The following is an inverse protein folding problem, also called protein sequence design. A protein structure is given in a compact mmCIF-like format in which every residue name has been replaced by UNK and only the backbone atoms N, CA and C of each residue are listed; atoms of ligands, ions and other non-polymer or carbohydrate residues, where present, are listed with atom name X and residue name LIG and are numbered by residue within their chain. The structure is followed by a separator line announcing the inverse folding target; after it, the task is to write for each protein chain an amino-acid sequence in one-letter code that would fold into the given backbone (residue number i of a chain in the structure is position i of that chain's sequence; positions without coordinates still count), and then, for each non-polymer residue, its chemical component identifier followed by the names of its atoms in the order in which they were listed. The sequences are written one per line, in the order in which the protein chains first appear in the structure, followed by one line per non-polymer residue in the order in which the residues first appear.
data_IF_332444123279
#
_entry.id   IF_332444123279
#
_cell.length_a   1.000
_cell.length_b   1.000
_cell.length_c   1.000
_cell.angle_alpha   90.00
_cell.angle_beta   90.00
_cell.angle_gamma   90.00
#
_symmetry.space_group_name_H-M   'P 1'
#
loop_
_entity.id
_entity.type
_entity.pdbx_description
1 polymer ?
#
# COMPACT_ATOMS: atom_id res chain seq x y z
N UNK A 1 -0.51 11.88 4.07
CA UNK A 1 -0.06 11.08 5.03
C UNK A 1 -1.83 10.29 5.25
N UNK A 2 -2.00 9.21 4.75
CA UNK A 2 -3.16 8.46 4.40
C UNK A 2 -3.37 7.39 5.53
N UNK A 3 -4.30 7.15 6.07
CA UNK A 3 -4.69 5.69 6.94
C UNK A 3 -5.58 4.90 6.17
N UNK A 4 -4.24 4.09 5.49
CA UNK A 4 -4.80 2.93 4.18
C UNK A 4 -6.03 1.83 4.51
N UNK A 5 -7.39 2.12 4.22
CA UNK A 5 -8.28 1.41 4.57
C UNK A 5 -8.48 0.60 5.47
N UNK A 6 -8.00 0.37 7.00
CA UNK A 6 -8.51 -0.33 7.67
C UNK A 6 -10.31 -0.40 7.65
N UNK A 7 -10.42 -1.82 7.84
CA UNK A 7 -11.86 -1.98 7.99
C UNK A 7 -12.29 -3.36 8.77
N UNK A 8 -13.42 -3.34 9.86
CA UNK A 8 -13.82 -4.30 10.11
C UNK A 8 -13.89 -5.42 9.57
N UNK A 9 -13.76 -6.95 10.30
CA UNK A 9 -13.59 -8.03 9.54
C UNK A 9 -14.74 -8.11 8.41
N UNK A 10 -15.84 -7.99 8.74
CA UNK A 10 -17.50 -8.08 8.32
C UNK A 10 -17.48 -7.70 6.66
N UNK A 11 -16.36 -6.73 6.45
CA UNK A 11 -16.29 -6.20 4.84
C UNK A 11 -14.98 -6.24 4.33
N UNK A 12 -14.36 -7.46 4.78
CA UNK A 12 -13.13 -7.83 4.07
C UNK A 12 -13.66 -8.52 2.58
N UNK A 13 -12.59 -7.96 1.81
CA UNK A 13 -12.83 -8.38 0.13
C UNK A 13 -13.93 -7.54 -0.41
N UNK A 14 -14.94 -6.70 0.11
CA UNK A 14 -15.66 -5.75 -0.34
C UNK A 14 -14.48 -4.58 -1.12
N UNK A 15 -15.34 -3.82 -1.88
CA UNK A 15 -14.76 -2.74 -2.77
C UNK A 15 -14.82 -1.49 -1.84
N UNK A 16 -15.04 -1.62 -0.79
CA UNK A 16 -15.65 -0.16 0.18
C UNK A 16 -14.49 0.30 0.83
N UNK A 17 -12.96 -0.38 1.20
CA UNK A 17 -11.81 0.46 1.46
C UNK A 17 -11.04 0.63 0.50
N UNK A 18 -11.35 0.35 -1.12
CA UNK A 18 -10.86 1.12 -2.45
C UNK A 18 -11.22 2.03 -3.02
N UNK A 19 -13.10 2.24 -2.09
CA UNK A 19 -13.92 3.38 -2.89
C UNK A 19 -13.84 4.49 -2.21
N UNK A 20 -13.79 4.54 -0.86
CA UNK A 20 -13.11 5.39 0.44
C UNK A 20 -11.89 6.02 0.18
N UNK A 21 -10.94 5.00 -0.45
CA UNK A 21 -9.25 5.85 -0.43
C UNK A 21 -9.63 6.72 -1.90
N UNK A 22 -10.09 5.75 -3.13
CA UNK A 22 -10.32 6.95 -4.23
C UNK A 22 -11.25 8.36 -4.04
N UNK A 23 -12.17 8.20 -3.24
CA UNK A 23 -13.23 9.32 -2.66
C UNK A 23 -12.25 10.59 -2.11
N UNK A 24 -11.90 9.60 -1.06
CA UNK A 24 -10.30 10.81 -0.14
C UNK A 24 -9.52 10.98 -1.02
N UNK A 25 -9.02 10.60 -1.82
CA UNK A 25 -7.82 11.00 -3.11
C UNK A 25 -8.61 12.08 -3.93
N UNK A 26 -9.77 11.84 -4.52
CA UNK A 26 -10.45 13.33 -5.79
C UNK A 26 -10.74 14.12 -4.77
N UNK A 27 -11.00 13.89 -3.32
CA UNK A 27 -11.40 15.12 -2.80
C UNK A 27 -10.48 16.22 -2.12
N UNK A 28 -9.09 15.56 -2.14
CA UNK A 28 -7.76 15.84 -1.40
C UNK A 28 -6.76 16.28 -3.16
N UNK A 29 -7.43 15.74 -3.85
CA UNK A 29 -6.96 16.49 -5.65
C UNK A 29 -7.55 17.96 -5.42
N UNK A 30 -8.72 17.74 -5.10
CA UNK A 30 -9.85 18.95 -5.79
C UNK A 30 -9.39 20.29 -4.58
N UNK A 31 -8.62 19.89 -3.58
CA UNK A 31 -7.74 21.24 -2.75
C UNK A 31 -6.08 21.18 -2.70
N UNK A 32 -6.07 20.74 -4.76
CA UNK A 32 -4.51 20.74 -5.15
C UNK A 32 -3.96 20.06 -4.33
N UNK A 33 -4.08 18.53 -3.53
CA UNK A 33 -2.84 18.18 -3.26
C UNK A 33 -2.63 16.93 -4.62
N UNK A 34 -1.52 16.76 -4.96
CA UNK A 34 -0.74 15.98 -6.09
C UNK A 34 0.18 15.14 -5.59
N UNK A 35 -0.15 14.54 -4.39
CA UNK A 35 0.89 13.65 -3.84
C UNK A 35 0.09 13.10 -2.70
N UNK A 36 0.21 11.75 -2.63
CA UNK A 36 -0.65 10.43 -1.68
C UNK A 36 0.84 9.59 -1.49
N UNK A 37 1.13 9.36 -0.42
CA UNK A 37 1.93 8.74 0.33
C UNK A 37 1.38 7.86 1.77
N UNK A 38 1.69 6.72 0.91
CA UNK A 38 1.03 5.32 1.98
C UNK A 38 1.94 4.91 2.92
N UNK A 39 1.76 4.84 4.40
CA UNK A 39 2.83 3.82 5.14
C UNK A 39 2.07 2.72 5.59
N UNK A 40 2.58 1.60 5.01
CA UNK A 40 1.95 0.66 5.71
C UNK A 40 2.68 -0.55 6.49
N UNK A 41 2.70 -1.10 7.20
CA UNK A 41 3.77 -2.52 7.86
C UNK A 41 3.99 -2.68 6.85
N UNK A 42 5.07 -3.47 6.65
CA UNK A 42 5.72 -4.94 6.00
C UNK A 42 5.38 -6.16 5.99
N UNK A 43 4.63 -6.26 7.42
CA UNK A 43 3.67 -7.70 7.75
C UNK A 43 2.57 -7.29 6.69
N UNK A 44 2.02 -6.64 6.85
CA UNK A 44 0.38 -6.06 6.37
C UNK A 44 0.18 -6.53 4.70
N UNK A 45 0.50 -7.82 4.56
CA UNK A 45 0.25 -8.39 2.77
C UNK A 45 -0.85 -7.97 2.37
N UNK A 46 -2.23 -7.42 2.64
CA UNK A 46 -3.46 -7.12 2.48
C UNK A 46 -3.16 -5.96 1.95
N UNK A 47 -2.89 -5.28 2.55
CA UNK A 47 -2.79 -3.67 2.25
C UNK A 47 -1.61 -3.48 1.81
N UNK A 48 -0.49 -4.45 1.48
CA UNK A 48 0.67 -3.87 0.39
C UNK A 48 0.26 -4.51 -0.90
N UNK A 49 -0.75 -5.32 -1.18
CA UNK A 49 -1.71 -5.66 -2.02
C UNK A 49 -2.35 -4.98 -2.63
N UNK A 50 -3.36 -4.49 -1.91
CA UNK A 50 -4.14 -3.45 -2.18
C UNK A 50 -3.58 -2.12 -2.85
N UNK A 51 -2.41 -1.20 -1.89
CA UNK A 51 -2.20 -0.03 -2.79
C UNK A 51 -1.29 -0.38 -3.95
N UNK A 52 -0.53 -1.59 -4.05
CA UNK A 52 0.22 -2.09 -5.85
C UNK A 52 -0.97 -1.99 -6.57
N UNK A 53 -2.30 -2.46 -6.38
CA UNK A 53 -3.36 -2.22 -7.50
C UNK A 53 -4.03 -0.86 -7.45
N UNK A 54 -3.88 -0.37 -6.95
CA UNK A 54 -4.00 1.08 -7.06
C UNK A 54 -3.11 1.87 -7.47
N UNK A 55 -2.18 1.54 -8.06
CA UNK A 55 -0.54 2.01 -8.87
C UNK A 55 -0.05 2.95 -8.05
N UNK A 56 0.23 2.64 -6.21
CA UNK A 56 0.94 3.32 -5.56
C UNK A 56 2.69 2.39 -6.22
N UNK A 57 3.88 3.55 -5.86
CA UNK A 57 5.09 3.25 -6.18
C UNK A 57 5.92 3.04 -5.14
N UNK A 58 6.64 2.05 -5.21
CA UNK A 58 7.52 1.96 -3.78
C UNK A 58 8.30 3.43 -3.85
N UNK A 59 8.59 3.45 -2.45
CA UNK A 59 9.53 4.70 -2.19
C UNK A 59 11.30 4.63 -2.28
N UNK A 60 11.14 2.90 -2.33
CA UNK A 60 12.68 2.82 -1.42
C UNK A 60 12.96 3.23 -0.11
N UNK A 61 12.18 2.99 0.58
CA UNK A 61 12.27 3.49 2.15
C UNK A 61 11.82 2.60 3.24
N UNK A 62 12.26 2.09 4.16
CA UNK A 62 11.82 1.52 5.42
C UNK A 62 12.01 1.93 6.69
N UNK A 63 11.20 2.66 7.26
CA UNK A 63 11.06 2.52 8.83
C UNK A 63 11.27 1.99 9.67
N UNK A 64 12.05 1.43 10.34
CA UNK A 64 12.03 0.27 11.67
C UNK A 64 11.61 1.31 13.07
N UNK A 65 11.16 0.97 13.73
CA UNK A 65 10.41 1.10 15.45
C UNK A 65 10.91 0.12 15.98
N UNK A 66 11.72 0.54 16.87
CA UNK A 66 12.20 -0.03 18.16
C UNK A 66 11.99 0.55 19.31
N UNK A 67 10.64 -0.86 19.94
CA UNK A 67 10.40 -0.13 21.43
C UNK A 67 11.34 -1.02 22.44
N UNK A 68 11.96 -0.02 23.50
CA UNK A 68 12.44 -0.27 24.82
C UNK A 68 11.65 0.08 25.84
N UNK A 69 11.83 -1.04 27.09
CA UNK A 69 11.15 -1.00 28.13
C UNK A 69 9.76 -0.64 28.16
N UNK A 70 9.09 -2.06 27.28
CA UNK A 70 8.00 -2.10 27.05
C UNK A 70 7.17 -1.22 25.93
N UNK A 71 7.75 -0.26 24.81
CA UNK A 71 7.45 0.38 24.38
C UNK A 71 7.68 1.87 25.46
N UNK A 72 7.52 2.14 26.42
CA UNK A 72 7.68 3.31 27.01
C UNK A 72 9.14 4.50 26.60
N UNK A 73 9.81 3.50 25.37
CA UNK A 73 11.09 4.15 24.82
C UNK A 73 10.97 3.69 23.07
N UNK A 74 10.78 4.81 22.21
CA UNK A 74 10.70 4.43 20.84
C UNK A 74 11.46 4.91 20.34
N UNK A 75 12.62 3.83 19.35
CA UNK A 75 14.30 4.49 18.26
C UNK A 75 13.58 4.35 17.15
N UNK A 76 13.58 5.39 15.85
CA UNK A 76 13.21 5.28 14.44
C UNK A 76 14.48 5.05 13.88
N UNK A 77 14.51 4.39 13.26
CA UNK A 77 15.93 4.06 12.04
C UNK A 77 15.26 3.62 10.83
N UNK A 78 15.86 5.24 9.51
CA UNK A 78 14.96 4.78 8.54
C UNK A 78 16.09 4.02 7.80
N UNK A 79 15.88 3.04 6.62
CA UNK A 79 16.92 2.59 5.70
C UNK A 79 15.81 2.64 4.57
N UNK A 80 16.84 2.83 3.18
CA UNK A 80 17.08 2.86 1.84
C UNK A 80 17.40 1.56 1.06
N UNK A 81 16.67 1.26 -0.13
CA UNK A 81 16.98 0.52 -0.44
C UNK A 81 16.79 0.68 -2.03
N UNK A 82 17.46 -0.04 -2.93
CA UNK A 82 17.43 -0.52 -3.99
C UNK A 82 16.30 -1.54 -4.75
N UNK A 83 15.82 -1.36 -5.70
CA UNK A 83 15.28 -2.10 -6.54
C UNK A 83 13.63 -2.23 -5.87
N UNK A 84 12.92 -3.48 -6.54
CA UNK A 84 11.60 -3.12 -5.72
C UNK A 84 12.08 -4.95 -4.42
N UNK A 85 11.19 -4.73 -3.67
CA UNK A 85 11.09 -5.43 -2.17
C UNK A 85 9.75 -5.77 -2.12
N UNK A 86 8.58 -4.80 -3.62
CA UNK A 86 6.84 -5.93 -2.94
C UNK A 86 7.25 -6.38 -4.40
N UNK A 87 8.16 -6.69 -5.88
CA UNK A 87 7.91 -7.50 -6.56
C UNK A 87 6.94 -9.09 -6.32
N UNK A 88 7.72 -9.40 -5.32
CA UNK A 88 6.57 -11.04 -4.66
C UNK A 88 5.54 -10.85 -4.69
N UNK A 89 4.88 -9.46 -4.16
CA UNK A 89 3.69 -9.72 -4.05
C UNK A 89 2.51 -9.19 -5.41
N UNK A 90 2.72 -9.03 -6.02
CA UNK A 90 2.66 -8.22 -7.84
C UNK A 90 2.51 -9.43 -8.27
N UNK A 91 0.71 -9.56 -8.80
CA UNK A 91 0.58 -10.91 -9.55
C UNK A 91 1.44 -11.40 -10.98
N UNK A 92 1.98 -11.97 -10.99
CA UNK A 92 2.17 -12.54 -12.48
C UNK A 92 1.27 -12.18 -13.38
N UNK A 93 1.64 -11.12 -14.18
CA UNK A 93 1.08 -10.46 -15.63
C UNK A 93 -0.03 -12.00 -16.09
N UNK A 94 -1.24 -11.74 -16.37
CA UNK A 94 -1.81 -12.72 -16.86
C UNK A 94 -1.72 -12.94 -18.12
N UNK A 95 -1.28 -14.56 -18.69
CA UNK A 95 -0.49 -14.63 -20.18
C UNK A 95 -1.36 -14.11 -20.86
N UNK A 96 -1.78 -13.28 -21.74
CA UNK A 96 -2.37 -12.83 -23.35
C UNK A 96 -2.48 -13.86 -23.81
N UNK A 97 -3.88 -14.64 -23.64
CA UNK A 97 -4.42 -15.95 -24.72
C UNK A 97 -4.48 -15.40 -25.67
N UNK A 98 -3.46 -15.58 -26.44
CA UNK A 98 -3.83 -14.85 -28.26
C UNK A 98 -4.76 -16.15 -28.94
N UNK A 99 -5.95 -16.00 -28.95
CA UNK A 99 -6.82 -16.20 -29.59
C UNK A 99 -6.59 -16.64 -30.90
N UNK A 100 -5.74 -18.00 -31.12
CA UNK A 100 -5.36 -18.43 -32.83
C UNK A 100 -6.55 -17.96 -33.81
N UNK A 101 -6.66 -17.17 -34.92
CA UNK A 101 -7.69 -17.05 -36.00
C UNK A 101 -7.47 -18.32 -36.46
N UNK A 102 -8.83 -18.75 -36.70
CA UNK A 102 -9.28 -19.84 -37.48
C UNK A 102 -9.60 -19.00 -38.96
#
# INVERSE_FOLDING_TARGET
FEFGGEMIRTYFGTSLSVDVQIELWETMAAKGCNKVVDVCETHNIPALKLHIRMGYQEQGRVTHVYGFFGGRWRFFRETRYQGSRLDPLRKPGRPVVVSAAV
#
